data_IF_217433788057
#
_entry.id   IF_217433788057
#
_cell.length_a   1.000
_cell.length_b   1.000
_cell.length_c   1.000
_cell.angle_alpha   90.00
_cell.angle_beta   90.00
_cell.angle_gamma   90.00
#
_symmetry.space_group_name_H-M   'P 1'
#
loop_
_entity.id
_entity.type
_entity.pdbx_description
1 polymer ?
#
# COMPACT_ATOMS: atom_id res chain seq x y z
N UNK A 1 -16.19 -5.56 -8.68
CA UNK A 1 -15.00 -4.67 -8.66
C UNK A 1 -13.93 -4.92 -7.61
N UNK A 2 -12.68 -5.61 -7.96
CA UNK A 2 -11.77 -6.04 -7.55
C UNK A 2 -10.58 -5.66 -7.11
N UNK A 3 -10.63 -4.76 -5.70
CA UNK A 3 -9.10 -3.55 -5.55
C UNK A 3 -8.30 -4.47 -5.25
N UNK A 4 -6.94 -3.92 -5.71
CA UNK A 4 -5.43 -4.38 -5.39
C UNK A 4 -4.95 -3.55 -4.71
N UNK A 5 -4.19 -4.20 -4.05
CA UNK A 5 -3.49 -3.13 -2.93
C UNK A 5 -1.79 -3.85 -3.29
N UNK A 6 -0.80 -2.78 -3.23
CA UNK A 6 0.76 -2.79 -3.95
C UNK A 6 1.41 -2.46 -2.43
N UNK A 7 2.54 -3.00 -1.60
CA UNK A 7 3.43 -2.46 -0.90
C UNK A 7 4.45 -1.85 -2.24
N UNK A 8 4.44 -0.55 -1.09
CA UNK A 8 5.91 -0.04 -1.83
C UNK A 8 7.02 0.52 -0.75
N UNK A 9 8.28 0.82 -1.29
CA UNK A 9 8.99 1.78 -0.24
C UNK A 9 8.13 3.03 0.09
N UNK A 10 8.83 3.91 1.24
CA UNK A 10 8.43 5.04 1.20
C UNK A 10 9.31 6.09 0.17
N UNK A 11 10.41 5.68 -0.08
CA UNK A 11 11.33 6.28 -0.97
C UNK A 11 10.76 6.97 -2.34
N UNK A 12 10.30 5.40 -3.16
CA UNK A 12 9.47 5.40 -4.28
C UNK A 12 8.28 5.81 -4.34
N UNK A 13 7.38 6.50 -3.14
CA UNK A 13 6.25 6.86 -3.24
C UNK A 13 6.40 8.42 -4.19
N UNK A 14 7.57 8.82 -3.84
CA UNK A 14 8.05 9.76 -4.95
C UNK A 14 7.60 10.16 -6.23
N UNK A 15 8.01 8.83 -6.63
CA UNK A 15 7.79 8.24 -8.30
C UNK A 15 6.21 7.67 -8.69
N UNK A 16 5.48 7.52 -7.39
CA UNK A 16 4.14 7.30 -7.80
C UNK A 16 3.30 8.39 -8.42
N UNK A 17 2.60 7.62 -9.45
CA UNK A 17 1.55 8.22 -10.11
C UNK A 17 0.12 8.22 -9.62
N UNK A 18 -0.24 9.27 -8.34
CA UNK A 18 -1.25 9.56 -8.01
C UNK A 18 -2.93 9.33 -9.01
N UNK A 19 -2.76 10.21 -9.53
CA UNK A 19 -3.79 10.15 -11.13
C UNK A 19 -4.23 8.42 -11.64
N UNK A 20 -3.21 7.46 -11.05
CA UNK A 20 -3.72 6.18 -11.82
C UNK A 20 -4.12 5.48 -10.23
N UNK A 21 -3.73 5.76 -9.32
CA UNK A 21 -4.39 5.23 -8.26
C UNK A 21 -5.84 5.87 -7.60
N UNK A 22 -6.25 4.74 -6.92
CA UNK A 22 -7.14 5.63 -5.97
C UNK A 22 -6.86 5.70 -4.62
N UNK A 23 -5.75 6.89 -4.78
CA UNK A 23 -5.68 7.92 -3.06
C UNK A 23 -5.63 9.13 -3.53
N UNK A 24 -6.08 9.48 -3.16
CA UNK A 24 -6.36 11.01 -2.68
C UNK A 24 -5.00 11.56 -2.34
N UNK A 25 -3.98 12.04 -3.05
CA UNK A 25 -2.28 12.10 -2.26
C UNK A 25 -2.18 12.60 -0.93
N UNK A 26 -2.98 12.71 0.48
CA UNK A 26 -3.28 13.26 1.29
C UNK A 26 -3.01 11.78 2.72
N UNK A 27 -3.42 11.11 2.25
CA UNK A 27 -3.80 9.91 3.08
C UNK A 27 -3.45 8.58 2.98
N UNK A 28 -1.75 8.39 1.88
CA UNK A 28 -0.96 7.45 2.48
C UNK A 28 -0.97 7.14 3.52
N UNK A 29 -1.12 5.68 3.98
CA UNK A 29 -1.10 4.98 5.42
C UNK A 29 0.78 4.10 5.34
N UNK A 30 1.12 4.63 6.56
CA UNK A 30 2.49 4.32 6.58
C UNK A 30 2.49 3.49 7.45
N UNK A 31 3.81 2.09 6.99
CA UNK A 31 3.80 0.87 8.34
C UNK A 31 4.27 1.93 9.63
N UNK A 32 4.72 0.96 11.21
CA UNK A 32 4.98 1.87 12.42
C UNK A 32 6.44 2.71 11.73
N UNK A 33 7.50 1.97 11.36
CA UNK A 33 8.73 2.18 11.22
C UNK A 33 8.68 3.53 9.61
N UNK A 34 7.60 4.12 9.25
CA UNK A 34 7.39 5.12 8.19
C UNK A 34 8.35 4.43 6.68
N UNK A 35 8.69 3.71 6.81
CA UNK A 35 9.58 2.87 5.65
C UNK A 35 8.71 2.47 4.15
N UNK A 36 7.70 1.96 4.51
CA UNK A 36 6.86 1.38 3.82
C UNK A 36 5.61 1.74 3.80
N UNK A 37 4.71 1.92 2.83
CA UNK A 37 3.49 2.52 2.40
C UNK A 37 2.92 0.98 1.27
N UNK A 38 1.51 1.37 1.56
CA UNK A 38 0.59 0.78 0.61
C UNK A 38 -0.23 1.67 -0.40
N UNK A 39 -0.65 1.18 -1.71
CA UNK A 39 -1.22 1.71 -2.82
C UNK A 39 -2.36 0.84 -3.14
N UNK A 40 -3.40 1.50 -3.10
CA UNK A 40 -4.46 0.23 -3.92
C UNK A 40 -5.55 1.38 -5.37
N UNK A 41 -5.04 0.52 -6.44
CA UNK A 41 -5.68 1.04 -7.62
C UNK A 41 -6.48 0.02 -8.12
N UNK A 42 -7.36 0.24 -9.06
CA UNK A 42 -8.59 -0.87 -9.56
C UNK A 42 -8.42 -0.50 -10.99
N UNK A 43 -8.69 -2.31 -12.07
CA UNK A 43 -8.25 -2.29 -13.00
C UNK A 43 -7.01 -2.67 -13.60
N UNK A 44 -6.36 -1.65 -14.56
CA UNK A 44 -5.29 -2.20 -15.01
C UNK A 44 -3.98 -1.97 -14.28
N UNK A 45 -3.00 -2.65 -13.62
CA UNK A 45 -1.98 -2.74 -13.05
C UNK A 45 -1.07 -0.96 -13.55
N UNK A 46 -0.76 -0.13 -12.79
CA UNK A 46 -0.03 0.80 -13.57
C UNK A 46 1.46 0.48 -13.42
N UNK A 47 1.96 1.18 -14.44
CA UNK A 47 4.03 0.80 -14.94
C UNK A 47 4.62 0.94 -13.59
N UNK A 48 4.62 1.73 -12.30
CA UNK A 48 5.51 2.04 -11.42
C UNK A 48 5.36 0.86 -10.43
N UNK A 49 4.06 0.22 -10.88
CA UNK A 49 3.76 -1.02 -9.88
C UNK A 49 4.56 -2.73 -10.30
N UNK A 50 4.86 -2.45 -11.95
CA UNK A 50 5.16 -3.28 -12.15
C UNK A 50 6.58 -3.77 -11.97
N UNK A 51 6.31 -5.75 -11.65
CA UNK A 51 7.19 -6.01 -10.90
C UNK A 51 7.51 -5.86 -9.17
N UNK A 52 6.27 -4.93 -9.08
CA UNK A 52 5.98 -5.56 -7.27
C UNK A 52 4.60 -5.96 -6.82
N UNK A 53 4.92 -6.98 -6.09
CA UNK A 53 3.95 -7.75 -5.70
C UNK A 53 2.40 -7.29 -5.09
N UNK A 54 1.66 -7.76 -5.76
CA UNK A 54 0.22 -7.52 -5.84
C UNK A 54 -0.60 -8.38 -4.99
N UNK A 55 -1.42 -7.97 -3.99
CA UNK A 55 -2.40 -8.15 -2.72
C UNK A 55 -3.75 -8.39 -2.95
N UNK A 56 -4.28 -9.02 -2.58
CA UNK A 56 -6.09 -9.01 -2.60
C UNK A 56 -5.88 -8.06 -1.21
N UNK A 57 -7.53 -8.14 -0.88
CA UNK A 57 -8.25 -7.66 0.08
C UNK A 57 -7.31 -7.79 1.39
N UNK A 58 -7.86 -9.78 1.40
CA UNK A 58 -7.95 -10.91 2.56
C UNK A 58 -5.84 -10.87 3.02
N UNK A 59 -5.61 -10.66 1.56
CA UNK A 59 -3.64 -10.62 2.11
C UNK A 59 -3.00 -9.36 2.54
N UNK A 60 -3.54 -8.33 2.14
CA UNK A 60 -3.08 -6.62 2.87
C UNK A 60 -3.46 -6.83 3.87
N UNK A 61 -4.76 -7.37 4.64
CA UNK A 61 -5.60 -7.39 5.96
C UNK A 61 -4.79 -8.02 6.61
N UNK A 62 -3.91 -9.21 6.48
CA UNK A 62 -3.05 -10.19 7.29
C UNK A 62 -1.67 -9.03 7.47
N UNK A 63 -1.43 -8.77 6.39
CA UNK A 63 -0.17 -7.53 6.48
C UNK A 63 -0.41 -6.41 7.55
N UNK A 64 -1.21 -5.63 7.20
CA UNK A 64 -1.78 -4.40 8.09
C UNK A 64 -2.01 -4.88 9.42
N UNK A 65 -2.56 -6.35 9.78
CA UNK A 65 -2.37 -6.97 11.24
C UNK A 65 -1.25 -7.14 11.72
N UNK A 66 -0.08 -7.51 10.86
CA UNK A 66 1.16 -7.64 11.88
C UNK A 66 1.54 -6.29 12.69
N UNK A 67 2.65 -6.63 13.43
CA UNK A 67 2.96 -6.03 14.37
C UNK A 67 4.02 -4.65 13.47
N UNK A 68 4.43 -4.80 12.08
CA UNK A 68 5.11 -3.81 11.49
C UNK A 68 4.22 -2.76 11.03
N UNK A 69 2.58 -3.00 11.35
CA UNK A 69 1.42 -1.66 10.59
C UNK A 69 0.92 -0.98 11.42
N UNK A 70 0.48 -2.25 12.62
CA UNK A 70 -0.61 -2.06 13.69
C UNK A 70 0.27 -2.16 15.09
N UNK A 71 0.57 -1.58 15.72
CA UNK A 71 1.40 -1.89 17.15
C UNK A 71 0.29 -2.73 17.66
N UNK A 72 0.84 -3.63 18.42
CA UNK A 72 -0.03 -4.15 19.61
C UNK A 72 -0.67 -3.38 20.73
N UNK A 73 -1.62 -3.36 20.88
CA UNK A 73 -2.53 -2.54 22.03
C UNK A 73 -1.33 -2.76 22.84
N UNK A 74 -1.19 -1.90 23.35
CA UNK A 74 0.05 -1.68 25.17
C UNK A 74 -1.32 -2.02 26.21
N UNK A 75 -0.98 -3.25 26.68
CA UNK A 75 -1.66 -3.44 27.65
C UNK A 75 -1.39 -3.00 29.25
#
# INVERSE_FOLDING_TARGET
MSRKYVIINADEVSDVVFSEVFEMSQSLRYNLAGTQTFVKYEGAKPRFLHGKTTYTHSEILAILATSAWTSPPTE
#
